data_IF_147055786048
#
_entry.id   IF_147055786048
#
_cell.length_a   1.000
_cell.length_b   1.000
_cell.length_c   1.000
_cell.angle_alpha   90.00
_cell.angle_beta   90.00
_cell.angle_gamma   90.00
#
_symmetry.space_group_name_H-M   'P 1'
#
loop_
_entity.id
_entity.type
_entity.pdbx_description
1 polymer ?
#
# COMPACT_ATOMS: atom_id res chain seq x y z
N UNK A 1 6.64 46.64 -16.98
CA UNK A 1 7.87 46.06 -16.29
C UNK A 1 8.55 44.21 -16.73
N UNK A 2 9.22 44.26 -17.06
CA UNK A 2 9.63 42.52 -17.86
C UNK A 2 10.04 41.87 -16.12
N UNK A 3 9.80 40.98 -15.88
CA UNK A 3 9.38 40.34 -14.40
C UNK A 3 11.38 40.41 -14.28
N UNK A 4 12.22 40.50 -13.64
CA UNK A 4 13.79 40.66 -13.56
C UNK A 4 13.89 39.24 -12.82
N UNK A 5 13.18 38.62 -11.67
CA UNK A 5 13.68 37.51 -11.24
C UNK A 5 13.47 36.94 -12.32
N UNK A 6 12.25 36.41 -13.01
CA UNK A 6 12.40 35.49 -14.31
C UNK A 6 13.28 35.60 -15.05
N UNK A 7 13.88 36.43 -15.73
CA UNK A 7 14.88 36.66 -16.52
C UNK A 7 15.74 36.30 -15.90
N UNK A 8 16.50 37.03 -14.61
CA UNK A 8 17.58 35.83 -14.06
C UNK A 8 17.41 34.35 -13.71
N UNK A 9 16.34 34.17 -13.32
CA UNK A 9 16.24 32.25 -13.18
C UNK A 9 16.25 31.72 -14.40
N UNK A 10 15.71 32.35 -15.38
CA UNK A 10 15.92 31.64 -17.23
C UNK A 10 17.52 31.60 -17.08
N UNK A 11 18.18 32.45 -16.70
CA UNK A 11 19.98 32.52 -17.24
C UNK A 11 20.42 31.53 -16.43
N UNK A 12 20.16 31.27 -15.10
CA UNK A 12 20.86 30.45 -14.16
C UNK A 12 20.56 29.19 -14.47
N UNK A 13 19.13 28.84 -14.63
CA UNK A 13 17.99 27.95 -14.80
C UNK A 13 18.76 27.00 -16.51
N UNK A 14 19.42 28.21 -17.59
CA UNK A 14 20.37 27.73 -18.81
C UNK A 14 21.20 27.42 -18.65
N UNK A 15 22.11 28.04 -17.75
CA UNK A 15 23.48 27.89 -17.19
C UNK A 15 23.79 26.01 -16.84
N UNK A 16 22.76 26.15 -15.70
CA UNK A 16 22.47 24.32 -14.58
C UNK A 16 21.82 23.57 -15.92
N UNK A 17 21.12 23.68 -16.78
CA UNK A 17 20.86 22.57 -18.08
C UNK A 17 21.66 22.54 -18.62
N UNK A 18 22.60 23.50 -19.28
CA UNK A 18 23.84 23.20 -20.17
C UNK A 18 24.91 21.83 -19.11
N UNK A 19 24.53 21.89 -17.87
CA UNK A 19 25.85 20.99 -17.41
C UNK A 19 25.52 20.19 -17.25
N UNK A 20 23.85 19.59 -17.49
CA UNK A 20 22.65 18.35 -17.26
C UNK A 20 23.11 17.68 -18.18
N UNK A 21 23.30 17.92 -19.58
CA UNK A 21 23.56 17.04 -20.63
C UNK A 21 22.43 17.16 -21.24
N UNK A 22 22.81 16.62 -22.60
CA UNK A 22 21.34 16.77 -23.59
C UNK A 22 20.11 15.91 -23.35
N UNK A 23 19.77 15.10 -22.48
CA UNK A 23 18.54 14.76 -22.31
C UNK A 23 17.51 16.17 -21.47
N UNK A 24 18.19 17.27 -21.10
CA UNK A 24 17.24 18.59 -20.46
C UNK A 24 17.23 19.38 -21.69
N UNK A 25 15.81 19.57 -22.13
CA UNK A 25 15.31 21.05 -23.21
C UNK A 25 14.73 21.95 -22.24
N UNK A 26 15.13 23.03 -22.92
CA UNK A 26 14.50 24.19 -22.63
C UNK A 26 13.44 24.15 -23.28
N UNK A 27 12.16 24.51 -22.55
CA UNK A 27 10.83 25.25 -23.45
C UNK A 27 10.20 26.21 -23.13
N UNK A 28 10.17 27.52 -23.62
CA UNK A 28 10.00 28.51 -23.25
C UNK A 28 8.16 28.74 -23.65
N UNK A 29 7.54 28.76 -23.22
CA UNK A 29 6.19 29.64 -23.26
C UNK A 29 5.54 30.57 -22.70
N UNK A 30 4.33 30.64 -23.81
CA UNK A 30 3.99 32.04 -23.63
C UNK A 30 2.44 32.10 -22.88
N UNK A 31 1.70 32.00 -22.24
CA UNK A 31 -0.13 32.00 -21.52
C UNK A 31 -0.53 33.14 -21.12
N UNK A 32 -1.55 33.24 -21.52
CA UNK A 32 -2.60 34.33 -21.29
C UNK A 32 -3.06 34.60 -19.74
N UNK A 33 -3.29 35.36 -18.87
CA UNK A 33 -4.17 34.80 -17.38
C UNK A 33 -5.50 35.75 -18.24
N UNK A 34 -6.11 35.60 -17.38
CA UNK A 34 -7.91 35.58 -17.79
C UNK A 34 -8.44 37.35 -17.38
N UNK A 35 -6.99 38.14 -17.02
CA UNK A 35 -7.07 39.69 -17.34
C UNK A 35 -6.64 39.88 -18.60
N UNK A 36 -5.72 39.42 -19.15
CA UNK A 36 -5.59 39.75 -20.44
C UNK A 36 -4.24 39.56 -20.04
N UNK A 37 -3.19 39.65 -19.25
CA UNK A 37 -2.01 39.40 -18.71
C UNK A 37 -1.20 38.52 -19.64
N UNK A 38 0.21 38.35 -20.21
CA UNK A 38 0.89 37.61 -20.66
C UNK A 38 2.00 36.83 -20.07
N UNK A 39 1.68 36.04 -19.85
CA UNK A 39 2.58 35.35 -18.53
C UNK A 39 3.73 34.26 -19.36
N UNK A 40 4.99 34.63 -19.32
CA UNK A 40 6.14 33.89 -19.24
C UNK A 40 6.29 32.68 -18.56
N UNK A 41 6.66 31.41 -19.70
CA UNK A 41 6.68 30.44 -18.79
C UNK A 41 7.88 29.15 -19.46
N UNK A 42 8.45 28.81 -18.05
CA UNK A 42 9.68 27.95 -18.49
C UNK A 42 9.76 26.64 -17.99
N UNK A 43 9.88 25.95 -19.23
CA UNK A 43 9.61 24.52 -18.69
C UNK A 43 10.68 23.75 -19.21
N UNK A 44 11.59 23.13 -18.16
CA UNK A 44 12.86 22.09 -18.20
C UNK A 44 11.81 20.83 -18.24
N UNK A 45 12.26 20.18 -19.84
CA UNK A 45 11.95 18.55 -19.97
C UNK A 45 13.33 17.87 -20.19
N UNK A 46 12.60 16.75 -19.05
CA UNK A 46 14.16 15.57 -19.25
C UNK A 46 12.82 14.53 -19.44
N UNK A 47 13.53 13.52 -20.60
CA UNK A 47 13.03 12.86 -21.63
C UNK A 47 11.67 13.00 -21.46
N UNK A 48 11.58 13.93 -22.31
CA UNK A 48 10.01 14.20 -22.79
C UNK A 48 9.22 14.79 -21.82
N UNK A 49 9.25 14.40 -20.22
CA UNK A 49 8.57 15.06 -19.30
C UNK A 49 8.59 16.73 -18.59
N UNK A 50 8.24 17.43 -18.46
CA UNK A 50 7.98 18.63 -17.70
C UNK A 50 8.95 17.99 -16.31
N UNK A 51 10.09 18.19 -16.03
CA UNK A 51 10.51 18.35 -14.78
C UNK A 51 10.26 19.77 -13.73
N UNK A 52 10.73 20.86 -14.39
CA UNK A 52 10.61 22.19 -13.78
C UNK A 52 9.47 23.11 -14.34
N UNK A 53 9.35 23.87 -13.63
CA UNK A 53 8.35 25.03 -14.20
C UNK A 53 8.66 26.31 -13.62
N UNK A 54 9.08 26.99 -14.33
CA UNK A 54 9.43 28.62 -13.92
C UNK A 54 8.33 29.34 -14.53
N UNK A 55 7.64 30.46 -13.36
CA UNK A 55 6.68 31.18 -13.98
C UNK A 55 7.11 33.03 -13.02
N UNK A 56 6.39 33.39 -13.67
CA UNK A 56 7.11 35.13 -13.40
C UNK A 56 7.40 35.09 -11.52
N UNK A 57 6.65 34.25 -10.67
CA UNK A 57 6.57 34.35 -9.56
C UNK A 57 6.98 32.98 -8.64
N UNK A 58 6.82 31.63 -9.11
CA UNK A 58 7.17 30.73 -9.09
C UNK A 58 8.01 29.53 -9.37
N UNK A 59 8.29 29.17 -8.32
CA UNK A 59 9.21 27.76 -8.98
C UNK A 59 8.32 26.11 -9.02
N UNK A 60 8.08 25.53 -9.76
CA UNK A 60 7.67 24.50 -9.41
C UNK A 60 8.49 23.38 -9.72
N UNK A 61 9.31 22.93 -8.61
CA UNK A 61 10.00 21.62 -8.55
C UNK A 61 9.51 20.11 -8.17
N UNK A 62 10.07 18.98 -8.83
CA UNK A 62 10.20 17.65 -8.63
C UNK A 62 10.21 17.72 -6.74
N UNK A 63 9.96 17.14 -6.36
CA UNK A 63 10.26 16.72 -4.67
C UNK A 63 10.29 15.06 -4.63
N UNK A 64 9.98 14.90 -5.82
CA UNK A 64 9.67 12.77 -6.02
C UNK A 64 10.28 12.98 -8.03
N UNK A 65 11.44 12.05 -8.13
CA UNK A 65 11.18 12.10 -9.32
C UNK A 65 11.39 10.36 -9.53
N UNK A 66 11.08 10.22 -10.96
CA UNK A 66 10.60 8.73 -11.04
C UNK A 66 11.23 9.16 -13.01
N UNK A 67 11.86 7.87 -13.00
CA UNK A 67 12.98 7.67 -14.79
C UNK A 67 11.24 7.97 -15.98
N UNK A 68 10.34 7.65 -15.89
CA UNK A 68 9.11 7.14 -16.79
C UNK A 68 7.41 7.80 -16.23
N UNK A 69 7.43 8.43 -14.88
CA UNK A 69 6.28 8.53 -13.95
C UNK A 69 6.13 10.28 -13.80
N UNK A 70 5.41 10.79 -13.60
CA UNK A 70 4.41 11.68 -13.16
C UNK A 70 5.55 12.11 -11.79
N UNK A 71 6.05 12.81 -11.56
CA UNK A 71 6.45 13.80 -11.03
C UNK A 71 5.41 14.75 -9.83
N UNK A 72 5.76 14.03 -8.57
CA UNK A 72 5.02 14.86 -7.45
C UNK A 72 6.08 16.16 -7.40
N UNK A 73 5.20 17.62 -7.50
CA UNK A 73 5.91 18.77 -7.37
C UNK A 73 5.54 19.10 -6.12
N UNK A 74 6.44 20.09 -5.68
CA UNK A 74 6.06 21.09 -4.73
C UNK A 74 6.10 22.87 -5.51
N UNK A 75 5.36 23.70 -4.58
CA UNK A 75 5.03 24.80 -5.01
C UNK A 75 6.26 26.04 -4.03
N UNK A 76 7.25 26.38 -4.97
CA UNK A 76 7.97 27.36 -3.90
C UNK A 76 8.05 28.51 -4.94
N UNK A 77 7.88 29.80 -3.70
CA UNK A 77 7.49 30.80 -4.48
C UNK A 77 8.71 31.57 -3.77
N UNK A 78 9.45 32.57 -4.72
CA UNK A 78 10.49 33.66 -4.35
C UNK A 78 10.26 34.79 -4.90
N UNK A 79 10.22 35.46 -3.07
CA UNK A 79 9.91 36.72 -2.91
C UNK A 79 11.16 37.74 -2.98
N UNK A 80 11.27 38.68 -3.26
CA UNK A 80 12.37 39.97 -3.58
C UNK A 80 12.29 40.31 -1.79
N UNK A 81 13.17 40.03 -1.34
CA UNK A 81 13.42 40.62 0.14
C UNK A 81 13.71 42.74 -0.13
N UNK A 82 13.24 43.09 1.06
CA UNK A 82 13.74 44.91 0.90
C UNK A 82 15.24 44.76 0.86
N UNK A 83 16.53 44.07 0.59
CA UNK A 83 17.51 44.40 0.86
C UNK A 83 18.37 43.87 -0.32
N UNK A 84 17.65 43.25 -1.50
CA UNK A 84 17.88 42.83 -2.72
C UNK A 84 18.32 41.51 -3.21
N UNK A 85 17.81 40.97 -2.17
CA UNK A 85 18.47 39.48 -2.32
C UNK A 85 16.73 38.93 -2.52
N UNK A 86 16.49 37.29 -2.07
CA UNK A 86 15.40 36.61 -2.21
C UNK A 86 15.00 36.02 -1.09
N UNK A 87 13.89 35.45 -1.21
CA UNK A 87 13.42 34.54 -0.08
C UNK A 87 12.49 33.01 -0.50
N UNK A 88 13.11 32.00 -0.58
CA UNK A 88 12.33 30.89 -0.52
C UNK A 88 11.54 30.21 0.13
N UNK A 89 10.20 30.47 -0.45
CA UNK A 89 8.73 29.64 1.01
C UNK A 89 8.55 28.77 -0.42
N UNK A 90 8.16 27.43 1.13
CA UNK A 90 7.37 26.50 0.51
C UNK A 90 6.29 26.46 1.01
N UNK A 91 4.93 25.93 0.05
CA UNK A 91 3.58 25.70 1.25
C UNK A 91 3.44 27.61 2.32
N UNK A 92 3.82 28.49 2.02
CA UNK A 92 3.75 29.85 2.72
C UNK A 92 4.84 29.29 4.00
N UNK A 93 5.62 28.34 4.23
CA UNK A 93 6.98 28.39 5.27
C UNK A 93 8.03 29.28 4.43
N UNK A 94 8.79 29.59 5.32
CA UNK A 94 10.22 30.16 4.79
C UNK A 94 10.61 29.07 5.18
N UNK A 95 11.19 28.49 3.88
CA UNK A 95 12.54 27.39 3.73
C UNK A 95 14.07 27.90 3.94
N UNK A 96 14.20 29.35 3.39
CA UNK A 96 14.96 29.96 3.86
C UNK A 96 15.56 31.54 3.90
N UNK A 97 15.66 32.42 4.76
CA UNK A 97 15.74 33.53 4.54
C UNK A 97 17.16 34.15 4.64
N UNK A 98 18.05 33.59 3.85
CA UNK A 98 19.04 34.43 3.87
C UNK A 98 19.19 36.12 2.54
N UNK A 99 19.56 37.01 3.28
CA UNK A 99 19.59 38.33 2.81
C UNK A 99 20.16 38.57 1.81
N UNK A 100 20.61 37.70 0.95
CA UNK A 100 21.31 37.67 -0.13
C UNK A 100 21.56 36.48 -1.11
N UNK A 101 20.07 35.44 -1.51
CA UNK A 101 20.56 34.24 -2.10
C UNK A 101 20.33 35.18 -3.39
N UNK A 102 21.25 34.47 -4.34
CA UNK A 102 21.43 34.54 -5.71
C UNK A 102 20.42 33.73 -6.44
N UNK A 103 20.21 33.49 -7.73
CA UNK A 103 19.09 32.76 -8.54
C UNK A 103 20.02 31.57 -8.48
N UNK A 104 21.42 31.35 -8.81
CA UNK A 104 21.54 30.74 -9.17
C UNK A 104 21.98 29.47 -7.21
N UNK A 105 22.16 29.78 -6.14
CA UNK A 105 22.13 29.59 -4.97
C UNK A 105 20.34 28.67 -5.08
N UNK A 106 19.46 29.57 -5.64
CA UNK A 106 17.91 28.85 -5.40
C UNK A 106 17.79 28.00 -6.17
N UNK A 107 18.34 27.85 -6.98
CA UNK A 107 18.68 26.96 -7.97
C UNK A 107 19.18 25.76 -7.33
N UNK A 108 20.32 25.53 -7.02
CA UNK A 108 20.95 24.74 -6.16
C UNK A 108 20.45 24.59 -5.28
N UNK A 109 19.64 24.56 -4.32
CA UNK A 109 18.62 24.92 -3.17
C UNK A 109 17.47 23.61 -3.72
N UNK A 110 17.17 24.32 -4.91
CA UNK A 110 15.61 23.84 -5.46
C UNK A 110 15.61 22.60 -5.84
N UNK A 111 16.87 22.48 -6.58
CA UNK A 111 17.41 21.04 -7.31
C UNK A 111 18.14 20.09 -6.30
N UNK A 112 19.50 20.77 -5.53
CA UNK A 112 20.16 20.07 -4.88
C UNK A 112 21.24 19.69 -6.09
N UNK A 113 21.75 18.04 -5.21
CA UNK A 113 23.01 18.06 -6.24
C UNK A 113 22.39 17.11 -7.31
N UNK A 114 21.40 17.46 -8.41
CA UNK A 114 19.84 16.44 -9.11
C UNK A 114 21.38 15.56 -10.49
N UNK A 115 22.50 16.12 -10.46
CA UNK A 115 23.58 15.78 -11.84
C UNK A 115 23.89 14.32 -11.20
N UNK A 116 24.36 14.62 -10.02
CA UNK A 116 24.95 13.28 -8.92
C UNK A 116 23.90 12.40 -8.56
N UNK A 117 22.95 12.45 -8.65
CA UNK A 117 21.82 11.90 -7.85
C UNK A 117 21.33 10.97 -8.81
N UNK A 118 21.35 11.64 -10.48
CA UNK A 118 20.86 11.05 -11.54
C UNK A 118 21.83 10.40 -12.27
N UNK A 119 22.90 10.46 -11.54
CA UNK A 119 24.04 9.64 -12.38
C UNK A 119 24.16 8.24 -11.36
N UNK A 120 23.90 8.77 -10.08
CA UNK A 120 23.64 7.43 -9.30
C UNK A 120 22.57 6.44 -9.71
N UNK A 121 21.50 7.00 -9.85
CA UNK A 121 20.62 6.30 -10.29
C UNK A 121 20.50 5.20 -11.23
N UNK A 122 21.56 5.17 -11.97
CA UNK A 122 22.33 4.33 -12.75
C UNK A 122 22.48 2.90 -12.32
N UNK A 123 23.24 3.48 -11.06
CA UNK A 123 24.22 2.53 -9.92
C UNK A 123 23.27 1.83 -9.13
N UNK A 124 22.38 2.33 -8.81
CA UNK A 124 21.66 2.06 -7.93
C UNK A 124 20.37 1.06 -8.82
N UNK A 125 20.31 0.86 -9.66
CA UNK A 125 19.61 0.02 -10.28
C UNK A 125 20.45 -0.81 -10.60
N UNK A 126 21.60 -0.97 -11.05
CA UNK A 126 23.13 -1.89 -11.33
C UNK A 126 22.52 -2.84 -10.02
N UNK A 127 22.89 -2.41 -9.17
CA UNK A 127 22.65 -3.06 -7.46
C UNK A 127 21.27 -3.64 -7.11
N UNK A 128 20.49 -3.02 -7.68
CA UNK A 128 19.18 -3.78 -7.59
C UNK A 128 18.75 -4.96 -8.78
N UNK A 129 19.53 -4.20 -9.59
CA UNK A 129 19.13 -5.75 -10.76
C UNK A 129 19.57 -7.35 -10.43
N UNK A 130 20.34 -7.20 -9.56
CA UNK A 130 20.71 -8.61 -8.45
C UNK A 130 18.67 -9.43 -7.97
N UNK A 131 18.26 -8.41 -7.80
CA UNK A 131 16.61 -8.68 -7.16
C UNK A 131 15.89 -8.61 -7.91
N UNK A 132 15.96 -7.92 -9.08
CA UNK A 132 14.73 -7.49 -9.26
C UNK A 132 14.70 -7.27 -11.29
N UNK A 133 14.19 -7.22 -12.14
CA UNK A 133 14.40 -7.28 -13.23
C UNK A 133 14.49 -5.92 -14.01
N UNK A 134 15.26 -5.80 -14.56
CA UNK A 134 15.79 -4.24 -15.71
C UNK A 134 14.55 -3.59 -15.77
N UNK A 135 14.05 -4.27 -16.63
CA UNK A 135 12.46 -3.36 -16.65
C UNK A 135 11.49 -2.62 -15.55
N UNK A 136 11.68 -3.18 -14.53
CA UNK A 136 10.69 -2.74 -13.19
C UNK A 136 11.83 -2.34 -12.57
N UNK A 137 12.45 -1.93 -12.49
CA UNK A 137 13.40 -0.69 -12.11
C UNK A 137 13.54 0.56 -12.90
N UNK A 138 13.26 0.02 -14.12
CA UNK A 138 13.51 1.49 -15.19
C UNK A 138 12.17 2.49 -15.24
N UNK A 139 11.03 1.71 -14.66
CA UNK A 139 10.27 1.97 -14.56
C UNK A 139 9.78 3.00 -13.13
N UNK A 140 10.34 2.15 -11.56
CA UNK A 140 9.62 1.97 -10.95
C UNK A 140 10.87 2.64 -9.74
N UNK A 141 12.01 2.63 -10.21
CA UNK A 141 13.27 3.58 -9.48
C UNK A 141 12.79 4.91 -9.34
N UNK A 142 13.22 5.62 -8.27
CA UNK A 142 13.10 6.89 -8.38
C UNK A 142 14.22 7.52 -7.11
N UNK A 143 13.94 8.76 -7.25
CA UNK A 143 14.66 9.23 -5.90
C UNK A 143 14.37 11.14 -4.97
N UNK A 144 13.65 10.59 -3.95
CA UNK A 144 13.22 11.57 -3.14
C UNK A 144 14.12 12.51 -2.48
N UNK A 145 13.92 13.82 -3.06
CA UNK A 145 15.06 15.11 -2.84
C UNK A 145 14.90 15.60 -1.40
N UNK A 146 13.66 15.49 -0.43
CA UNK A 146 13.22 15.88 0.53
C UNK A 146 14.27 14.66 1.63
N UNK A 147 13.76 13.68 1.30
CA UNK A 147 14.38 12.63 2.12
C UNK A 147 16.03 12.15 1.96
N UNK A 148 16.31 12.34 0.66
CA UNK A 148 17.14 12.14 0.14
C UNK A 148 17.90 10.72 0.09
N UNK A 149 16.46 10.17 -0.40
CA UNK A 149 16.61 8.51 -0.50
C UNK A 149 15.98 8.14 -1.62
N UNK A 150 16.62 6.32 -2.08
CA UNK A 150 16.03 6.02 -3.34
C UNK A 150 15.30 5.19 -3.13
N UNK A 151 13.76 5.49 -4.10
CA UNK A 151 13.03 4.37 -3.50
C UNK A 151 12.76 3.27 -5.17
N UNK A 152 11.65 2.47 -5.08
CA UNK A 152 11.05 1.56 -5.43
C UNK A 152 9.82 1.80 -4.98
N UNK A 153 8.41 1.75 -6.25
CA UNK A 153 7.45 1.93 -5.96
C UNK A 153 6.49 0.65 -6.57
N UNK A 154 6.18 -0.56 -5.70
CA UNK A 154 6.46 -1.89 -5.97
C UNK A 154 4.71 -1.78 -6.15
N UNK A 155 3.96 -0.84 -5.84
CA UNK A 155 2.55 -1.02 -6.44
C UNK A 155 1.95 0.69 -6.92
N UNK A 156 0.90 0.26 -7.77
CA UNK A 156 0.46 2.04 -8.19
C UNK A 156 -1.23 1.58 -8.28
N UNK A 157 -2.41 2.41 -7.35
CA UNK A 157 -3.70 2.25 -7.56
C UNK A 157 -4.74 2.56 -9.03
N UNK A 158 -3.70 2.42 -9.97
CA UNK A 158 -4.54 2.96 -11.20
C UNK A 158 -3.20 3.14 -12.27
N UNK A 159 -3.48 2.07 -13.34
CA UNK A 159 -2.95 2.19 -14.43
C UNK A 159 -1.59 1.56 -15.03
N UNK A 160 -1.31 0.47 -13.69
CA UNK A 160 -0.56 -0.80 -14.82
C UNK A 160 1.19 -0.76 -14.59
N UNK A 161 1.26 -0.24 -13.49
CA UNK A 161 2.73 -0.66 -12.97
C UNK A 161 2.04 -1.86 -12.20
N UNK A 162 2.47 -2.99 -12.81
CA UNK A 162 2.97 -4.53 -11.92
C UNK A 162 3.99 -4.74 -10.99
N UNK A 163 3.35 -4.26 -10.08
CA UNK A 163 4.75 -4.63 -8.46
C UNK A 163 5.39 -6.02 -8.83
N UNK A 164 6.55 -6.12 -8.91
CA UNK A 164 7.36 -7.19 -9.55
C UNK A 164 7.68 -7.84 -8.45
N UNK A 165 8.09 -6.83 -7.15
CA UNK A 165 8.98 -7.60 -6.41
C UNK A 165 8.15 -8.35 -5.26
N UNK A 166 7.26 -7.47 -4.36
CA UNK A 166 6.73 -8.37 -3.67
C UNK A 166 5.77 -9.33 -4.20
N UNK A 167 4.49 -8.27 -5.02
CA UNK A 167 3.31 -9.21 -5.91
C UNK A 167 3.70 -10.77 -6.19
N UNK A 168 4.62 -10.53 -7.43
CA UNK A 168 5.59 -11.85 -7.73
C UNK A 168 5.76 -12.82 -6.55
N UNK A 169 6.67 -12.75 -5.54
CA UNK A 169 6.82 -13.43 -4.19
C UNK A 169 5.37 -13.67 -3.77
N UNK A 170 4.64 -13.08 -3.47
CA UNK A 170 3.13 -13.46 -2.62
C UNK A 170 2.33 -14.25 -4.05
N UNK A 171 2.86 -14.22 -5.19
CA UNK A 171 2.00 -14.71 -6.27
C UNK A 171 2.53 -16.30 -6.42
N UNK A 172 4.13 -16.46 -6.09
CA UNK A 172 4.68 -17.68 -6.49
C UNK A 172 4.10 -18.57 -5.02
N UNK A 173 3.98 -18.29 -4.11
CA UNK A 173 4.04 -18.32 -2.65
C UNK A 173 2.60 -19.27 -2.82
N UNK A 174 1.51 -18.02 -2.98
CA UNK A 174 -0.04 -18.70 -2.97
C UNK A 174 0.17 -20.07 -4.02
N UNK A 175 0.71 -20.00 -5.08
CA UNK A 175 0.45 -21.14 -5.78
C UNK A 175 1.09 -22.05 -5.15
N UNK A 176 2.23 -22.18 -4.07
CA UNK A 176 2.72 -23.16 -3.79
C UNK A 176 1.76 -23.86 -2.41
N UNK A 177 0.98 -22.43 -1.66
CA UNK A 177 0.13 -23.08 -1.02
C UNK A 177 -1.28 -24.09 -1.18
N UNK A 178 -1.71 -23.23 -2.48
CA UNK A 178 -2.79 -24.00 -3.43
C UNK A 178 -2.19 -25.74 -3.58
N UNK A 179 -0.92 -25.41 -4.22
CA UNK A 179 -0.45 -27.26 -4.46
C UNK A 179 -0.63 -28.04 -3.45
N UNK A 180 -0.12 -27.88 -2.12
CA UNK A 180 -0.11 -28.36 -0.98
C UNK A 180 -1.60 -27.99 0.02
N UNK A 181 -2.43 -27.53 -0.54
CA UNK A 181 -3.76 -27.53 0.21
C UNK A 181 -4.44 -29.16 0.65
N UNK A 182 -4.88 -29.38 1.56
CA UNK A 182 -5.41 -30.78 2.09
C UNK A 182 -6.75 -29.87 2.62
N UNK A 183 -7.94 -30.41 1.85
CA UNK A 183 -8.89 -30.28 2.44
C UNK A 183 -9.57 -31.61 3.01
N UNK A 184 -10.37 -31.74 4.58
CA UNK A 184 -11.12 -32.82 5.09
C UNK A 184 -11.66 -33.70 3.96
N UNK A 185 -12.37 -33.04 3.23
CA UNK A 185 -12.66 -33.37 2.17
C UNK A 185 -12.58 -33.03 0.32
N UNK A 186 -12.45 -33.88 -0.18
CA UNK A 186 -12.15 -33.96 -1.95
C UNK A 186 -12.52 -32.63 -2.65
N UNK A 187 -14.19 -32.91 -2.29
CA UNK A 187 -15.23 -31.25 -2.79
C UNK A 187 -14.53 -30.32 -2.03
N UNK A 188 -13.76 -30.15 -1.33
CA UNK A 188 -13.83 -28.90 -0.33
C UNK A 188 -12.24 -28.30 -1.12
N UNK A 189 -11.57 -28.63 -1.76
CA UNK A 189 -10.36 -28.28 -2.59
C UNK A 189 -10.67 -27.14 -3.33
N UNK A 190 -9.91 -26.40 -2.88
CA UNK A 190 -10.15 -25.00 -4.16
C UNK A 190 -10.95 -23.97 -3.26
N UNK A 191 -11.55 -24.21 -1.99
CA UNK A 191 -11.71 -23.79 -1.25
C UNK A 191 -11.48 -23.15 -0.11
N UNK A 192 -11.95 -21.66 0.59
CA UNK A 192 -10.90 -21.17 2.09
C UNK A 192 -12.40 -21.25 2.82
N UNK A 193 -11.63 -21.01 4.42
CA UNK A 193 -12.52 -21.13 5.44
C UNK A 193 -12.51 -19.69 6.16
N UNK A 194 -13.32 -19.24 6.86
CA UNK A 194 -13.53 -18.13 7.56
C UNK A 194 -14.62 -18.15 8.71
N UNK A 195 -13.44 -18.90 9.78
CA UNK A 195 -14.18 -19.15 11.30
C UNK A 195 -14.57 -17.59 11.80
N UNK A 196 -15.93 -17.80 12.42
CA UNK A 196 -16.56 -16.57 13.31
C UNK A 196 -17.48 -17.50 14.12
N UNK A 197 -18.18 -16.61 14.73
CA UNK A 197 -19.33 -16.02 15.68
C UNK A 197 -20.74 -16.80 14.91
N UNK A 198 -21.82 -17.85 15.88
CA UNK A 198 -22.73 -18.48 14.58
C UNK A 198 -23.57 -16.73 15.15
N UNK A 199 -23.70 -15.40 15.46
CA UNK A 199 -24.34 -14.54 15.38
C UNK A 199 -23.82 -13.94 14.23
N UNK A 200 -22.63 -13.49 14.15
CA UNK A 200 -21.74 -13.08 12.77
C UNK A 200 -22.21 -13.50 11.32
N UNK A 201 -22.35 -14.98 11.73
CA UNK A 201 -22.72 -15.77 10.22
C UNK A 201 -24.24 -15.41 10.12
N UNK A 202 -25.26 -15.92 11.26
CA UNK A 202 -26.28 -15.10 10.84
C UNK A 202 -26.38 -13.91 10.47
N UNK A 203 -26.23 -12.52 10.90
CA UNK A 203 -25.37 -10.99 10.05
C UNK A 203 -25.55 -11.21 8.99
N UNK A 204 -24.72 -12.18 8.37
CA UNK A 204 -23.57 -12.23 7.31
C UNK A 204 -25.28 -12.49 6.16
N UNK A 205 -25.88 -13.55 6.58
CA UNK A 205 -26.98 -14.34 6.04
C UNK A 205 -28.04 -13.37 5.80
N UNK A 206 -28.27 -12.70 7.11
CA UNK A 206 -29.64 -11.62 7.20
C UNK A 206 -29.44 -10.37 6.13
N UNK A 207 -27.99 -10.00 5.89
CA UNK A 207 -27.37 -8.50 4.99
C UNK A 207 -27.45 -9.03 3.60
N UNK A 208 -26.93 -10.05 3.94
CA UNK A 208 -25.74 -10.63 2.28
C UNK A 208 -25.12 -9.90 2.05
N UNK A 209 -24.01 -9.19 3.23
CA UNK A 209 -23.13 -8.57 3.31
C UNK A 209 -21.59 -9.41 3.46
N UNK A 210 -20.70 -9.27 3.42
CA UNK A 210 -19.15 -10.03 4.24
C UNK A 210 -19.01 -8.56 4.80
N UNK A 211 -18.33 -8.17 6.46
CA UNK A 211 -17.89 -6.83 6.53
C UNK A 211 -16.51 -6.62 6.63
N UNK A 212 -15.70 -5.76 6.16
CA UNK A 212 -14.29 -6.02 6.09
C UNK A 212 -14.10 -4.99 7.06
N UNK A 213 -13.41 -5.31 7.90
CA UNK A 213 -12.72 -4.02 9.09
C UNK A 213 -11.62 -3.25 8.78
N UNK A 214 -11.59 -1.76 9.18
CA UNK A 214 -10.29 -1.08 8.70
C UNK A 214 -9.22 -1.99 9.49
N UNK A 215 -8.03 -2.15 8.89
CA UNK A 215 -6.37 -2.52 9.22
C UNK A 215 -6.49 -1.72 10.96
N UNK A 216 -7.40 -0.70 11.19
CA UNK A 216 -6.76 0.23 12.43
C UNK A 216 -7.57 -0.52 13.96
N UNK A 217 -8.04 -2.10 13.27
CA UNK A 217 -9.03 -2.71 14.16
C UNK A 217 -8.36 -3.90 14.10
N UNK A 218 -6.97 -4.55 13.61
CA UNK A 218 -6.44 -5.65 14.08
C UNK A 218 -6.21 -6.29 15.44
N UNK A 219 -6.21 -7.26 15.96
CA UNK A 219 -5.96 -7.15 17.24
C UNK A 219 -4.84 -7.02 17.93
N UNK A 220 -3.41 -7.65 16.66
CA UNK A 220 -2.02 -6.94 17.42
C UNK A 220 -1.80 -6.20 16.87
N UNK A 221 -1.74 -5.48 17.63
CA UNK A 221 -0.64 -3.43 17.00
C UNK A 221 0.66 -3.93 17.08
N UNK A 222 1.08 -5.19 17.43
CA UNK A 222 2.99 -5.35 16.88
C UNK A 222 2.80 -5.88 15.46
N UNK A 223 1.95 -6.56 15.18
CA UNK A 223 1.53 -6.95 13.98
C UNK A 223 1.88 -5.91 12.61
N UNK A 224 1.32 -5.34 12.65
CA UNK A 224 1.39 -4.10 11.52
C UNK A 224 2.79 -3.44 12.04
N UNK A 225 3.30 -3.66 13.09
CA UNK A 225 4.78 -2.69 13.45
C UNK A 225 5.87 -4.19 12.95
N UNK A 226 5.80 -5.37 12.98
CA UNK A 226 6.85 -6.44 12.54
C UNK A 226 8.00 -6.08 11.96
N UNK A 227 7.15 -5.78 10.56
CA UNK A 227 8.43 -5.44 9.66
C UNK A 227 9.22 -4.16 9.89
N UNK A 228 8.77 -3.23 10.77
CA UNK A 228 9.48 -2.17 10.70
C UNK A 228 10.77 -2.51 11.98
N UNK A 229 10.23 -3.44 12.91
CA UNK A 229 10.67 -3.85 14.39
C UNK A 229 11.93 -4.63 13.70
N UNK A 230 11.72 -5.57 12.57
CA UNK A 230 12.50 -6.67 12.24
C UNK A 230 13.80 -5.64 11.16
N UNK A 231 13.52 -4.71 10.27
CA UNK A 231 14.03 -4.25 9.57
C UNK A 231 14.77 -2.98 9.94
N UNK A 232 13.80 -2.09 11.17
CA UNK A 232 14.81 -0.94 10.86
C UNK A 232 14.78 -0.64 12.55
N UNK A 233 15.11 -0.56 13.51
CA UNK A 233 15.17 -0.23 15.24
C UNK A 233 14.72 1.31 15.11
N UNK A 234 15.24 2.00 14.26
CA UNK A 234 14.82 3.72 14.27
C UNK A 234 13.51 4.19 13.66
N UNK A 235 12.81 3.28 12.75
CA UNK A 235 11.82 3.56 11.96
C UNK A 235 10.91 3.28 13.19
N UNK A 236 10.59 3.00 13.93
CA UNK A 236 9.93 2.75 15.07
C UNK A 236 9.03 4.04 15.45
N UNK A 237 9.96 5.11 15.57
CA UNK A 237 9.21 6.32 15.82
C UNK A 237 8.78 7.08 14.93
N UNK A 238 8.85 6.76 13.28
CA UNK A 238 8.05 7.02 12.54
C UNK A 238 6.80 6.55 12.65
N UNK A 239 6.46 5.70 12.74
CA UNK A 239 5.05 4.50 12.91
C UNK A 239 3.87 5.18 13.77
N UNK A 240 4.51 5.59 15.46
CA UNK A 240 3.48 6.12 16.71
C UNK A 240 3.25 7.29 16.08
N UNK A 241 3.29 8.37 15.04
CA UNK A 241 2.65 9.37 14.48
C UNK A 241 1.56 9.41 13.79
N UNK A 242 0.51 10.73 14.01
CA UNK A 242 -1.25 10.57 13.36
C UNK A 242 -1.13 10.39 11.61
N UNK A 243 0.21 10.29 11.44
CA UNK A 243 0.06 9.62 9.66
C UNK A 243 -0.31 8.25 9.64
N UNK A 244 0.07 7.20 10.86
CA UNK A 244 -0.44 6.00 10.73
C UNK A 244 -1.92 5.77 10.76
N UNK A 245 -2.65 6.27 11.78
CA UNK A 245 -3.80 6.18 11.51
C UNK A 245 -4.78 6.73 10.32
N UNK A 246 -4.22 7.21 9.78
CA UNK A 246 -4.77 8.49 8.49
C UNK A 246 -4.15 7.08 7.21
N UNK A 247 -3.49 6.54 6.99
CA UNK A 247 -3.17 5.32 6.15
C UNK A 247 -3.92 4.40 5.97
N UNK A 248 -4.27 3.76 7.29
CA UNK A 248 -5.00 2.75 7.98
C UNK A 248 -6.37 3.03 7.59
N UNK A 249 -6.92 4.16 7.65
CA UNK A 249 -8.45 4.60 7.47
C UNK A 249 -8.93 4.06 6.85
N UNK A 250 -8.13 3.63 4.94
CA UNK A 250 -8.89 3.66 4.38
C UNK A 250 -8.09 2.18 3.47
N UNK A 251 -7.85 1.27 4.16
CA UNK A 251 -7.83 -0.01 3.77
C UNK A 251 -7.80 -0.90 4.88
N UNK A 252 -9.06 -1.85 3.95
CA UNK A 252 -10.02 -2.65 4.47
C UNK A 252 -9.57 -4.31 4.50
N UNK A 253 -9.67 -5.05 5.74
CA UNK A 253 -9.33 -6.25 5.44
C UNK A 253 -10.07 -7.17 5.89
N UNK A 254 -9.89 -8.64 5.32
CA UNK A 254 -11.00 -10.04 6.15
C UNK A 254 -9.87 -10.70 5.98
N UNK A 255 -9.42 -11.70 7.13
CA UNK A 255 -8.97 -12.90 7.01
C UNK A 255 -9.30 -14.32 6.50
N UNK A 256 -9.03 -15.02 5.97
CA UNK A 256 -9.00 -16.51 5.80
C UNK A 256 -8.49 -17.64 5.70
N UNK A 257 -8.69 -18.99 5.99
CA UNK A 257 -6.74 -20.05 6.37
C UNK A 257 -7.53 -20.64 5.05
N UNK A 258 -6.82 -21.63 4.95
CA UNK A 258 -6.69 -22.87 3.98
C UNK A 258 -7.40 -23.93 4.75
N UNK A 259 -7.41 -23.86 6.31
CA UNK A 259 -7.55 -25.18 7.10
C UNK A 259 -9.24 -24.73 7.28
N UNK A 260 -9.61 -25.97 6.72
CA UNK A 260 -10.80 -26.12 6.90
C UNK A 260 -11.27 -27.26 8.16
N UNK A 261 -12.44 -26.78 8.50
CA UNK A 261 -12.89 -27.98 9.79
C UNK A 261 -11.33 -28.73 10.38
N UNK A 262 -10.74 -27.66 11.14
CA UNK A 262 -9.62 -27.58 11.75
C UNK A 262 -9.62 -26.93 13.34
N UNK A 263 -8.90 -28.54 14.27
CA UNK A 263 -9.15 -28.09 16.00
C UNK A 263 -8.84 -26.78 16.19
N UNK A 264 -7.64 -25.95 15.81
CA UNK A 264 -6.62 -24.98 15.98
C UNK A 264 -7.68 -23.61 16.13
N UNK A 265 -8.09 -23.79 14.45
CA UNK A 265 -8.70 -22.65 14.06
C UNK A 265 -10.31 -22.33 14.67
N UNK A 266 -10.77 -24.10 15.26
CA UNK A 266 -12.07 -23.88 16.01
C UNK A 266 -11.54 -23.14 17.51
N UNK A 267 -10.40 -23.52 17.92
CA UNK A 267 -10.02 -22.60 19.05
C UNK A 267 -10.15 -21.35 18.76
N UNK A 268 -9.64 -20.51 18.09
CA UNK A 268 -8.69 -19.16 17.76
C UNK A 268 -9.82 -18.67 17.45
N UNK A 269 -10.56 -18.78 16.71
CA UNK A 269 -11.65 -18.08 15.82
C UNK A 269 -12.85 -18.35 15.76
N UNK A 270 -13.56 -19.64 15.74
CA UNK A 270 -14.43 -20.50 16.25
C UNK A 270 -15.40 -20.67 17.06
N UNK A 271 -14.89 -19.17 18.22
CA UNK A 271 -15.75 -19.41 19.79
C UNK A 271 -15.44 -20.64 20.04
N UNK A 272 -14.52 -21.22 20.46
CA UNK A 272 -13.90 -22.54 20.90
C UNK A 272 -14.72 -23.66 20.89
N UNK A 273 -15.20 -23.85 19.43
CA UNK A 273 -16.02 -24.78 18.74
C UNK A 273 -17.53 -24.44 18.77
N UNK A 274 -17.66 -23.00 19.03
CA UNK A 274 -19.21 -23.09 19.26
C UNK A 274 -19.89 -21.90 18.04
N UNK A 275 -18.51 -21.44 17.38
CA UNK A 275 -19.09 -21.00 16.37
C UNK A 275 -19.72 -21.79 14.86
N UNK A 276 -18.79 -20.85 13.98
CA UNK A 276 -19.01 -22.06 12.46
C UNK A 276 -18.08 -21.80 11.07
N UNK A 277 -18.03 -22.18 10.54
CA UNK A 277 -16.49 -22.08 9.42
C UNK A 277 -17.32 -21.85 8.28
N UNK A 278 -17.38 -20.83 7.85
CA UNK A 278 -18.13 -20.11 6.38
C UNK A 278 -17.00 -21.05 5.21
N UNK A 279 -17.30 -20.96 4.61
CA UNK A 279 -16.72 -21.79 3.29
C UNK A 279 -16.81 -20.99 2.17
N UNK A 280 -15.67 -20.61 1.62
CA UNK A 280 -16.19 -19.47 0.41
C UNK A 280 -15.07 -20.24 -1.24
N UNK A 281 -16.02 -20.09 -2.47
CA UNK A 281 -14.89 -20.31 -3.30
C UNK A 281 -13.70 -19.68 -3.27
N UNK A 282 -12.68 -19.51 -3.59
CA UNK A 282 -11.24 -19.09 -4.10
C UNK A 282 -12.22 -17.79 -4.51
N UNK A 283 -11.63 -16.26 -4.19
CA UNK A 283 -11.55 -15.47 -4.72
C UNK A 283 -11.05 -15.27 -6.25
N UNK A 284 -12.48 -14.37 -6.85
CA UNK A 284 -11.71 -14.49 -8.52
C UNK A 284 -10.81 -13.08 -8.66
N UNK A 285 -10.24 -13.06 -9.87
CA UNK A 285 -8.83 -12.35 -9.67
C UNK A 285 -8.97 -11.06 -9.17
N UNK A 286 -8.22 -11.17 -7.59
CA UNK A 286 -8.46 -9.91 -7.37
C UNK A 286 -6.93 -9.66 -6.23
N UNK A 287 -6.77 -7.99 -7.35
CA UNK A 287 -5.28 -7.77 -6.71
C UNK A 287 -4.29 -7.86 -5.69
N UNK A 288 -5.22 -8.23 -4.50
CA UNK A 288 -5.08 -8.20 -3.17
C UNK A 288 -5.67 -9.41 -2.11
N UNK A 289 -5.58 -10.66 -3.10
CA UNK A 289 -6.05 -11.69 -2.57
C UNK A 289 -5.05 -12.96 -2.41
N UNK A 290 -3.88 -12.35 -0.86
CA UNK A 290 -2.61 -13.00 -1.21
C UNK A 290 -2.34 -14.15 0.34
N UNK A 291 -1.39 -15.34 0.41
CA UNK A 291 -1.34 -15.57 1.89
C UNK A 291 -0.40 -14.64 2.41
N UNK A 292 -0.49 -14.63 4.08
CA UNK A 292 0.55 -13.74 4.65
C UNK A 292 2.07 -14.58 4.42
N UNK A 293 2.84 -14.01 4.48
CA UNK A 293 3.89 -13.96 4.58
C UNK A 293 4.76 -14.40 6.79
N UNK A 294 5.16 -15.81 6.92
CA UNK A 294 5.44 -15.31 8.44
C UNK A 294 6.79 -15.44 8.42
N UNK A 295 7.88 -14.45 8.36
CA UNK A 295 9.15 -14.77 8.15
C UNK A 295 9.54 -13.63 9.30
N UNK A 296 11.10 -13.98 9.46
CA UNK A 296 12.03 -12.79 10.42
C UNK A 296 13.12 -12.61 9.45
N UNK A 297 14.02 -12.02 10.04
CA UNK A 297 15.18 -11.82 9.68
C UNK A 297 16.41 -12.92 9.21
N UNK A 298 15.91 -14.26 9.02
CA UNK A 298 16.54 -15.14 9.19
C UNK A 298 16.54 -16.05 8.11
N UNK A 299 14.88 -15.82 7.73
CA UNK A 299 14.79 -16.69 6.69
C UNK A 299 13.32 -15.73 5.78
N UNK A 300 13.31 -16.37 4.86
CA UNK A 300 11.62 -15.49 4.07
C UNK A 300 12.08 -14.06 3.33
N UNK A 301 10.81 -13.39 3.00
CA UNK A 301 11.02 -12.17 2.42
C UNK A 301 11.95 -11.20 3.21
N UNK A 302 11.17 -11.22 4.69
CA UNK A 302 12.34 -10.07 4.98
C UNK A 302 14.22 -9.62 5.15
N UNK A 303 14.29 -11.60 5.08
CA UNK A 303 15.74 -11.35 4.64
C UNK A 303 16.31 -11.21 3.06
N UNK A 304 15.24 -11.28 2.59
CA UNK A 304 15.94 -10.66 0.73
C UNK A 304 15.29 -9.47 1.19
N UNK A 305 14.34 -8.52 1.53
CA UNK A 305 14.24 -7.12 1.72
C UNK A 305 15.66 -6.47 2.48
N UNK A 306 16.17 -7.20 3.72
CA UNK A 306 17.31 -6.93 4.39
C UNK A 306 18.68 -6.83 3.61
N UNK A 307 18.45 -7.93 2.72
CA UNK A 307 19.92 -7.87 2.39
C UNK A 307 19.88 -6.92 0.99
N UNK A 308 18.86 -6.07 0.29
CA UNK A 308 18.81 -5.40 -0.39
C UNK A 308 18.98 -3.59 0.14
N UNK A 309 18.81 -3.54 1.35
CA UNK A 309 19.05 -1.92 1.99
C UNK A 309 20.39 -2.72 2.71
N UNK A 310 20.95 -3.19 3.09
CA UNK A 310 22.37 -3.63 3.72
C UNK A 310 23.19 -3.62 2.34
N UNK A 311 22.96 -3.83 1.12
CA UNK A 311 23.32 -3.87 -0.30
C UNK A 311 24.15 -2.32 -0.48
N UNK A 312 22.89 -1.66 -0.25
CA UNK A 312 22.86 -0.17 -1.14
C UNK A 312 23.68 0.65 -0.12
N UNK A 313 23.03 0.16 1.33
CA UNK A 313 23.96 0.80 2.58
C UNK A 313 25.21 0.86 2.54
N UNK A 314 25.75 -0.22 2.02
CA UNK A 314 27.67 -0.38 1.68
C UNK A 314 27.54 0.47 0.75
N UNK A 315 26.85 1.19 -0.20
CA UNK A 315 27.73 1.43 -1.18
C UNK A 315 27.59 3.17 -0.93
N UNK A 316 26.20 3.48 -0.06
CA UNK A 316 26.16 4.40 0.80
C UNK A 316 24.75 4.93 0.22
N UNK A 317 24.37 4.61 -0.42
CA UNK A 317 22.66 4.94 -0.87
C UNK A 317 21.55 4.57 0.34
N UNK A 318 20.48 5.85 0.62
CA UNK A 318 19.49 5.30 1.13
C UNK A 318 18.70 5.04 0.62
N UNK A 319 18.14 3.72 0.54
CA UNK A 319 16.99 3.38 0.08
C UNK A 319 15.56 2.83 1.12
N UNK A 320 14.31 3.08 -0.26
CA UNK A 320 12.99 2.32 0.19
C UNK A 320 12.14 1.95 -0.82
N UNK A 321 11.51 0.43 0.13
CA UNK A 321 10.27 0.45 -0.97
C UNK A 321 8.98 1.14 -0.14
N UNK A 322 8.75 2.34 -1.25
CA UNK A 322 7.18 3.07 -0.52
C UNK A 322 6.17 2.22 -0.24
N UNK A 323 6.03 1.05 -1.17
CA UNK A 323 5.02 0.38 -1.13
C UNK A 323 4.81 -0.55 0.19
N UNK A 324 5.86 -0.61 0.57
CA UNK A 324 6.21 -1.53 1.96
C UNK A 324 5.45 -0.91 3.29
N UNK A 325 5.34 0.07 3.46
CA UNK A 325 4.55 0.83 5.03
C UNK A 325 3.02 1.08 4.19
N UNK A 326 2.82 1.10 3.06
CA UNK A 326 1.34 0.87 2.45
C UNK A 326 0.46 -0.19 2.24
N UNK A 327 1.24 -1.26 1.92
CA UNK A 327 0.57 -2.33 1.75
C UNK A 327 1.15 -3.48 1.86
N UNK A 328 2.19 -3.77 1.70
CA UNK A 328 3.02 -5.20 1.77
C UNK A 328 3.01 -5.75 3.72
N UNK A 329 3.02 -4.33 4.45
CA UNK A 329 2.99 -4.61 5.84
C UNK A 329 1.41 -5.35 6.61
N UNK A 330 0.82 -5.34 5.29
CA UNK A 330 -0.60 -6.02 5.94
C UNK A 330 -0.37 -7.80 5.71
N UNK A 331 0.98 -8.28 4.94
CA UNK A 331 0.74 -9.19 4.39
C UNK A 331 1.93 -10.24 5.06
N UNK A 332 2.43 -9.65 6.08
CA UNK A 332 3.69 -9.96 7.07
C UNK A 332 3.25 -10.39 8.47
N UNK A 333 3.71 -11.17 9.17
CA UNK A 333 3.15 -11.68 10.39
C UNK A 333 4.69 -12.40 10.95
N UNK A 334 4.69 -12.30 12.06
CA UNK A 334 5.49 -13.40 13.12
C UNK A 334 5.76 -14.43 12.83
N UNK A 335 6.44 -15.40 12.88
CA UNK A 335 6.56 -16.60 12.62
C UNK A 335 5.35 -17.34 13.33
N UNK A 336 5.13 -17.48 15.03
CA UNK A 336 4.53 -17.97 15.67
C UNK A 336 3.02 -17.99 15.31
N UNK A 337 2.54 -16.95 14.66
CA UNK A 337 1.57 -17.60 14.05
C UNK A 337 1.11 -18.30 12.66
N UNK A 338 2.55 -19.07 12.02
CA UNK A 338 2.46 -19.92 11.50
C UNK A 338 1.50 -20.92 11.08
N UNK A 339 1.16 -21.19 12.57
CA UNK A 339 -0.28 -22.17 12.27
C UNK A 339 -1.72 -21.86 11.51
N UNK A 340 -1.77 -20.04 11.47
CA UNK A 340 -2.86 -19.85 10.91
C UNK A 340 -3.39 -20.23 9.78
N UNK A 341 -1.94 -20.27 8.82
CA UNK A 341 -2.03 -20.02 7.31
C UNK A 341 -3.01 -19.64 6.15
N UNK A 342 -2.74 -18.29 7.09
CA UNK A 342 -3.71 -17.25 6.67
C UNK A 342 -3.40 -16.87 5.44
N UNK A 343 -4.64 -16.55 4.42
CA UNK A 343 -4.90 -15.99 3.10
C UNK A 343 -5.91 -14.58 3.46
N UNK A 344 -5.13 -13.11 3.22
CA UNK A 344 -6.25 -11.80 3.38
C UNK A 344 -6.49 -11.72 2.12
N UNK A 345 -7.38 -10.83 2.14
CA UNK A 345 -7.96 -9.84 0.98
C UNK A 345 -7.61 -8.34 1.43
N UNK A 346 -7.10 -7.79 1.01
CA UNK A 346 -6.80 -5.95 1.33
C UNK A 346 -7.87 -5.09 0.54
N UNK A 347 -8.94 -4.57 1.21
CA UNK A 347 -9.29 -3.70 -0.07
C UNK A 347 -8.77 -1.91 0.59
N UNK A 348 -8.12 -1.35 -0.55
CA UNK A 348 -8.19 -0.33 -0.61
C UNK A 348 -9.09 0.81 -1.22
N UNK A 349 -10.02 1.35 -0.11
CA UNK A 349 -11.06 2.62 -0.19
C UNK A 349 -11.31 3.94 0.13
N UNK A 350 -10.61 4.82 -0.66
CA UNK A 350 -11.20 6.15 0.11
C UNK A 350 -11.75 6.98 0.04
N UNK A 351 -12.74 6.32 0.07
CA UNK A 351 -14.27 6.77 0.25
C UNK A 351 -14.48 6.91 1.93
N UNK A 352 -15.55 7.25 2.05
CA UNK A 352 -15.98 7.10 3.98
C UNK A 352 -16.21 5.89 3.89
N UNK A 353 -16.18 5.30 5.63
CA UNK A 353 -16.18 3.90 5.92
C UNK A 353 -18.15 4.01 5.51
N UNK A 354 -18.61 2.89 5.24
CA UNK A 354 -20.10 2.82 5.60
C UNK A 354 -20.66 2.73 6.96
N UNK A 355 -19.94 2.50 8.10
CA UNK A 355 -20.37 2.67 9.72
C UNK A 355 -18.86 2.40 10.30
N UNK A 356 -19.24 2.58 11.69
CA UNK A 356 -18.26 2.00 12.59
C UNK A 356 -18.82 1.38 13.68
N UNK A 357 -17.93 0.82 14.11
CA UNK A 357 -18.45 -0.68 15.26
C UNK A 357 -17.30 -0.71 16.39
N UNK A 358 -17.03 -1.02 17.32
CA UNK A 358 -16.08 -1.55 18.16
C UNK A 358 -15.79 -3.08 17.61
N UNK A 359 -14.28 -3.04 17.30
CA UNK A 359 -13.71 -4.37 17.31
C UNK A 359 -13.32 -4.88 18.68
N UNK A 360 -13.25 -6.27 18.49
CA UNK A 360 -12.81 -7.35 19.55
C UNK A 360 -11.57 -6.78 20.81
N UNK A 361 -10.69 -6.01 20.37
CA UNK A 361 -9.76 -5.39 21.34
C UNK A 361 -9.84 -4.19 21.69
N UNK A 362 -11.61 -3.65 21.46
CA UNK A 362 -11.99 -2.12 22.13
C UNK A 362 -11.85 -0.95 21.19
N UNK A 363 -11.08 -1.28 19.85
CA UNK A 363 -10.70 -0.06 19.20
C UNK A 363 -12.08 0.09 18.50
N UNK A 364 -12.60 1.64 18.28
CA UNK A 364 -13.67 1.75 17.59
C UNK A 364 -12.95 2.46 15.98
N UNK A 365 -13.17 1.09 14.81
CA UNK A 365 -13.11 1.33 14.12
C UNK A 365 -13.93 1.34 12.62
N UNK A 366 -13.57 1.56 11.64
CA UNK A 366 -14.44 1.96 10.15
C UNK A 366 -14.72 0.42 9.53
N UNK A 367 -15.03 0.27 9.05
CA UNK A 367 -15.89 -0.85 8.28
C UNK A 367 -16.08 -0.56 6.79
N UNK A 368 -16.51 -1.77 5.95
CA UNK A 368 -17.19 -1.52 4.49
C UNK A 368 -17.62 -2.59 4.59
N UNK A 369 -18.91 -2.92 4.08
CA UNK A 369 -19.75 -4.38 3.67
C UNK A 369 -19.77 -4.42 2.62
N UNK A 370 -19.46 -5.43 1.98
CA UNK A 370 -19.29 -6.24 0.98
C UNK A 370 -20.27 -6.96 0.42
N UNK A 371 -21.04 -6.81 -0.67
CA UNK A 371 -22.40 -7.51 -1.45
C UNK A 371 -21.99 -8.68 -1.51
N UNK A 372 -22.47 -9.95 -0.84
CA UNK A 372 -22.04 -11.31 -1.37
C UNK A 372 -22.53 -11.72 -3.12
N UNK A 373 -23.94 -10.95 -3.83
CA UNK A 373 -24.54 -11.27 -5.07
C UNK A 373 -25.12 -9.79 -5.70
N UNK A 374 -24.31 -8.67 -5.62
CA UNK A 374 -24.16 -7.71 -6.20
C UNK A 374 -23.04 -7.27 -7.11
N UNK A 375 -23.61 -6.80 -8.18
CA UNK A 375 -22.15 -6.22 -9.29
C UNK A 375 -21.79 -5.27 -8.46
N UNK A 376 -22.57 -4.04 -7.73
CA UNK A 376 -21.58 -3.00 -6.99
C UNK A 376 -21.10 -3.43 -5.78
N UNK A 377 -19.73 -2.97 -5.57
CA UNK A 377 -18.90 -3.08 -4.11
C UNK A 377 -19.41 -4.68 -3.89
N UNK A 378 -19.25 -5.72 -4.85
CA UNK A 378 -19.21 -7.30 -4.38
C UNK A 378 -18.32 -7.72 -3.48
N UNK A 379 -18.13 -8.60 -2.58
CA UNK A 379 -17.23 -9.70 -1.79
C UNK A 379 -16.48 -10.49 -2.91
N UNK A 380 -14.97 -10.34 -3.19
CA UNK A 380 -14.37 -11.37 -4.26
C UNK A 380 -15.16 -12.91 -4.73
N UNK A 381 -15.45 -13.60 -3.19
CA UNK A 381 -15.69 -15.08 -3.25
C UNK A 381 -17.34 -15.35 -3.04
N UNK A 382 -17.60 -16.53 -3.45
CA UNK A 382 -19.06 -16.72 -2.81
C UNK A 382 -19.22 -17.38 -1.82
N UNK A 383 -19.91 -17.62 -1.19
CA UNK A 383 -20.31 -18.43 -0.17
C UNK A 383 -21.00 -19.45 -0.53
N UNK A 384 -20.13 -20.56 -0.32
CA UNK A 384 -20.38 -21.76 -0.85
C UNK A 384 -21.53 -22.95 0.17
N UNK A 385 -20.92 -22.70 1.57
CA UNK A 385 -21.53 -23.51 2.65
C UNK A 385 -20.88 -23.13 4.17
N UNK A 386 -21.88 -24.02 5.37
CA UNK A 386 -21.28 -23.39 6.87
C UNK A 386 -20.90 -24.87 7.05
N UNK A 387 -19.90 -24.89 8.18
CA UNK A 387 -19.39 -26.03 8.87
C UNK A 387 -19.95 -25.38 10.47
N UNK A 388 -20.82 -26.68 11.32
CA UNK A 388 -21.15 -25.68 12.44
C UNK A 388 -19.91 -26.66 13.34
N UNK A 389 -19.79 -25.40 14.53
CA UNK A 389 -18.45 -26.06 15.29
C UNK A 389 -18.64 -27.48 16.12
N UNK A 390 -18.05 -28.05 16.97
CA UNK A 390 -17.87 -29.26 17.53
C UNK A 390 -18.53 -29.34 18.90
N UNK A 391 -18.64 -28.33 19.02
CA UNK A 391 -19.24 -27.59 20.55
C UNK A 391 -20.22 -27.37 20.49
N UNK A 392 -21.04 -27.03 19.30
CA UNK A 392 -22.08 -26.06 19.00
C UNK A 392 -23.42 -26.65 19.91
N UNK A 393 -24.11 -25.99 20.56
CA UNK A 393 -25.02 -25.88 21.37
C UNK A 393 -26.23 -26.08 20.71
N UNK A 394 -27.48 -27.27 20.63
CA UNK A 394 -28.60 -26.85 19.61
C UNK A 394 -28.20 -26.95 18.43
N UNK A 395 -27.05 -27.63 17.62
CA UNK A 395 -26.71 -27.25 16.23
C UNK A 395 -27.92 -27.71 15.40
N UNK A 396 -28.33 -29.00 15.98
CA UNK A 396 -29.56 -29.26 14.66
C UNK A 396 -30.72 -28.01 14.68
N UNK A 397 -31.00 -27.25 15.66
CA UNK A 397 -31.99 -25.77 15.85
C UNK A 397 -31.15 -24.85 14.56
N UNK A 398 -29.87 -24.53 15.52
CA UNK A 398 -28.92 -23.74 14.73
C UNK A 398 -29.08 -23.80 13.30
N UNK A 399 -28.90 -25.20 12.68
CA UNK A 399 -28.62 -25.26 11.16
C UNK A 399 -29.61 -24.92 10.54
N UNK A 400 -30.89 -25.36 11.34
CA UNK A 400 -32.47 -25.45 10.57
C UNK A 400 -32.68 -23.58 10.14
N UNK A 401 -32.47 -22.91 11.51
CA UNK A 401 -32.50 -21.19 11.66
C UNK A 401 -31.33 -21.02 10.05
N UNK A 402 -30.09 -21.58 10.25
CA UNK A 402 -29.47 -20.76 9.37
C UNK A 402 -29.80 -21.15 8.01
N UNK A 403 -30.04 -22.37 7.34
CA UNK A 403 -31.00 -22.90 6.29
C UNK A 403 -31.87 -21.63 6.02
N UNK A 404 -33.23 -21.53 6.53
CA UNK A 404 -34.06 -20.69 6.74
C UNK A 404 -33.53 -19.66 6.06
N UNK A 405 -32.66 -18.59 7.39
CA UNK A 405 -32.21 -17.57 6.43
C UNK A 405 -31.67 -17.38 5.49
N UNK A 406 -31.13 -18.23 5.42
CA UNK A 406 -29.79 -18.35 3.64
C UNK A 406 -31.30 -18.41 2.46
N UNK A 407 -32.06 -19.24 2.76
CA UNK A 407 -33.39 -19.12 1.85
C UNK A 407 -33.99 -17.73 1.54
N UNK A 408 -34.44 -17.42 2.60
CA UNK A 408 -35.21 -16.14 2.99
C UNK A 408 -34.51 -14.83 2.04
N UNK A 409 -33.14 -14.70 1.83
CA UNK A 409 -32.57 -13.91 1.74
C UNK A 409 -31.58 -14.04 0.50
N UNK A 410 -32.12 -15.52 -0.37
CA UNK A 410 -32.12 -15.88 -1.58
C UNK A 410 -30.32 -16.21 -1.52
N UNK A 411 -29.76 -16.88 -0.44
CA UNK A 411 -28.55 -16.91 -0.52
C UNK A 411 -27.72 -18.34 -0.74
N UNK A 412 -27.13 -18.67 -2.01
CA UNK A 412 -27.32 -20.29 -2.31
C UNK A 412 -25.88 -20.90 -1.23
N UNK A 413 -26.30 -21.73 -1.31
CA UNK A 413 -25.08 -22.41 -0.17
C UNK A 413 -25.22 -24.30 -0.97
N UNK A 414 -23.79 -23.32 -1.57
CA UNK A 414 -24.40 -24.79 -2.47
C UNK A 414 -23.73 -26.19 -2.21
N UNK A 415 -22.85 -26.43 -0.85
CA UNK A 415 -22.11 -27.02 -0.12
C UNK A 415 -23.41 -27.43 1.29
N UNK A 416 -24.18 -26.94 1.37
CA UNK A 416 -25.26 -26.94 2.31
C UNK A 416 -24.42 -26.53 3.68
N UNK A 417 -25.27 -26.94 4.88
CA UNK A 417 -24.38 -26.78 6.05
C UNK A 417 -24.29 -28.15 6.99
N UNK A 418 -22.99 -28.15 7.06
CA UNK A 418 -23.07 -29.26 7.68
C UNK A 418 -22.55 -29.21 9.50
N UNK A 419 -22.06 -30.74 9.64
CA UNK A 419 -21.74 -30.51 11.00
C UNK A 419 -20.17 -30.82 11.03
N UNK A 420 -19.11 -30.21 11.83
CA UNK A 420 -17.45 -30.45 12.09
C UNK A 420 -17.76 -32.05 12.32
N UNK A 421 -16.36 -32.60 11.72
CA UNK A 421 -15.97 -34.07 12.18
C UNK A 421 -15.34 -33.84 12.86
N UNK A 422 -14.60 -33.17 13.48
CA UNK A 422 -13.83 -33.09 14.72
C UNK A 422 -14.50 -33.76 16.09
N UNK A 423 -14.28 -34.70 16.78
CA UNK A 423 -14.21 -35.33 18.12
C UNK A 423 -13.76 -34.12 18.59
N UNK A 424 -14.70 -33.18 19.25
CA UNK A 424 -13.85 -32.46 20.16
C UNK A 424 -14.74 -32.65 21.89
N UNK A 425 -13.23 -33.46 22.47
CA UNK A 425 -13.68 -33.73 24.03
C UNK A 425 -13.06 -32.68 24.87
N UNK A 426 -13.75 -31.93 25.41
CA UNK A 426 -12.92 -30.76 26.75
C UNK A 426 -13.05 -31.60 27.69
#
# INVERSE_FOLDING_TARGET
>A
MENVLYTEITNSVTSFVAELGTNFKLVPLEGKKNDGSIVKILIVEVNGQNFLQIDSDNIIAPFMWFPKTKFQRAVYHCCPNTKGGYCLMKNKEVVLNHNELTCDEIIRIVFGDIKTKLSNITKVSELLSKYMPVECLSKNLGYDINEQTYFIVDWEEKGGIESLFFLNYFREKFQDIRNHAIAPKPYMMGHIAKYTSLETAAMILQSGKVRMMSVTAMNDKKEIGHLFCEINKKENEYLENKTKIQYAQHRYITSFTNKIDDLTMWRLYGDNGNGVCLIFSEPYECQFYLPVEYSNLKYGLLTKVNAIYEGLLKHGYKFTFKSLKTVWQYFIKPEGFITEQELRYLRIDKTKPDGYTIASNGVLSGYKDLALFSDNDRFPADLQGIILGPNMKNAEINKYQLETIAEENGIPLFMGIEYSTINYYI
#
